data_IF_413530285949
#
_entry.id   IF_413530285949
#
_cell.length_a   1.000
_cell.length_b   1.000
_cell.length_c   1.000
_cell.angle_alpha   90.00
_cell.angle_beta   90.00
_cell.angle_gamma   90.00
#
_symmetry.space_group_name_H-M   'P 1'
#
loop_
_entity.id
_entity.type
_entity.pdbx_description
1 polymer ?
#
# COMPACT_ATOMS: atom_id res chain seq x y z
N UNK A 1 4.03 -19.23 1.08
CA UNK A 1 3.60 -18.42 1.10
C UNK A 1 3.32 -17.30 -0.25
N UNK A 2 1.96 -17.56 -0.06
CA UNK A 2 0.55 -16.87 -1.56
C UNK A 2 1.59 -15.58 -1.80
N UNK A 3 1.81 -15.43 -3.21
CA UNK A 3 2.11 -14.36 -4.42
C UNK A 3 1.03 -13.59 -3.66
N UNK A 4 1.04 -12.37 -3.09
CA UNK A 4 0.20 -11.65 -2.95
C UNK A 4 0.29 -10.32 -3.72
N UNK A 5 0.50 -10.46 -5.10
CA UNK A 5 0.75 -9.42 -6.12
C UNK A 5 -0.53 -9.00 -6.82
N UNK A 6 -0.84 -7.92 -7.13
CA UNK A 6 -2.28 -7.73 -8.10
C UNK A 6 -2.18 -6.66 -8.67
N UNK A 7 -2.79 -6.61 -9.90
CA UNK A 7 -3.29 -5.26 -10.76
C UNK A 7 -4.45 -4.60 -10.35
N UNK A 8 -4.92 -3.15 -10.14
CA UNK A 8 -5.56 -2.75 -9.81
C UNK A 8 -5.67 -1.46 -10.65
N UNK A 9 -6.65 -1.17 -11.17
CA UNK A 9 -6.83 -0.19 -12.25
C UNK A 9 -5.34 0.27 -13.26
N UNK A 10 -5.11 -1.06 -13.56
CA UNK A 10 -4.31 -0.89 -14.41
C UNK A 10 -2.30 -1.33 -14.07
N UNK A 11 -2.51 -0.66 -12.53
CA UNK A 11 -1.23 -0.50 -12.04
C UNK A 11 -1.00 -1.64 -11.27
N UNK A 12 0.48 -2.47 -11.36
CA UNK A 12 0.89 -3.43 -10.43
C UNK A 12 1.16 -3.01 -9.23
N UNK A 13 1.13 -3.74 -8.14
CA UNK A 13 1.16 -3.44 -7.08
C UNK A 13 2.01 -4.96 -6.30
N UNK A 14 2.72 -4.85 -5.35
CA UNK A 14 3.40 -5.25 -4.62
C UNK A 14 2.59 -6.80 -3.65
N UNK A 15 1.41 -5.90 -3.36
CA UNK A 15 0.33 -6.63 -2.36
C UNK A 15 -0.88 -5.57 -2.49
N UNK A 16 -2.08 -6.22 -2.39
CA UNK A 16 -3.51 -6.05 -2.51
C UNK A 16 -4.19 -4.58 -0.90
N UNK A 17 -3.13 -4.25 -0.08
CA UNK A 17 -3.34 -3.15 0.86
C UNK A 17 -2.79 -1.98 0.54
N UNK A 18 -4.07 -1.20 0.27
CA UNK A 18 -3.72 0.39 0.43
C UNK A 18 -4.19 1.21 1.37
N UNK A 19 -3.22 1.76 1.52
CA UNK A 19 -3.53 2.91 2.52
C UNK A 19 -5.24 3.98 2.10
N UNK A 20 -5.53 4.21 3.10
CA UNK A 20 -7.06 4.84 2.66
C UNK A 20 -6.72 6.12 2.63
N UNK A 21 -8.11 7.04 2.50
CA UNK A 21 -7.51 8.69 2.44
C UNK A 21 -8.48 8.87 3.95
N UNK A 22 -7.28 8.84 4.93
CA UNK A 22 -7.52 9.50 6.35
C UNK A 22 -6.47 9.87 7.02
N UNK A 23 -6.70 9.84 8.62
CA UNK A 23 -5.14 10.47 9.48
C UNK A 23 -3.99 9.68 9.02
N UNK A 24 -4.32 8.63 9.03
CA UNK A 24 -2.65 7.91 8.54
C UNK A 24 -2.34 8.35 7.17
N UNK A 25 -2.49 8.77 6.42
CA UNK A 25 -2.05 9.58 4.82
C UNK A 25 -1.80 11.02 5.02
N UNK A 26 -2.61 11.20 6.52
CA UNK A 26 -1.82 12.92 6.72
C UNK A 26 -0.04 12.77 7.30
N UNK A 27 0.51 11.48 7.46
CA UNK A 27 1.64 11.62 7.84
C UNK A 27 2.71 10.87 6.88
N UNK A 28 3.50 11.34 6.01
CA UNK A 28 4.26 10.95 4.94
C UNK A 28 5.22 10.01 5.67
N UNK A 29 5.77 10.11 6.91
CA UNK A 29 6.63 9.07 7.70
C UNK A 29 5.82 7.34 7.83
N UNK A 30 4.84 7.59 8.65
CA UNK A 30 3.80 6.08 8.17
C UNK A 30 3.90 5.81 6.70
N UNK A 31 3.48 6.73 5.94
CA UNK A 31 3.39 5.92 4.43
C UNK A 31 4.50 4.97 4.35
N UNK A 32 5.65 5.42 4.12
CA UNK A 32 7.04 5.24 4.28
C UNK A 32 7.18 3.92 4.67
N UNK A 33 7.11 3.79 6.18
CA UNK A 33 7.00 2.38 6.69
C UNK A 33 6.08 1.55 6.45
N UNK A 34 4.92 1.84 5.84
CA UNK A 34 4.12 0.84 5.58
C UNK A 34 4.37 0.51 4.08
N UNK A 35 4.98 0.96 3.08
CA UNK A 35 5.72 0.56 1.98
C UNK A 35 6.90 -0.18 2.36
N UNK A 36 7.68 -0.26 3.25
CA UNK A 36 8.17 -0.91 3.32
C UNK A 36 8.31 -2.68 4.02
N UNK A 37 6.97 -2.54 4.61
CA UNK A 37 6.13 -3.47 5.41
C UNK A 37 5.95 -4.82 4.51
#
# INVERSE_FOLDING_TARGET
MADLKTTYMGLKLKNPVIAGASNLSLNKENLVKIEKA
#
